data_IF_005713821927
#
_entry.id   IF_005713821927
#
_cell.length_a   1.000
_cell.length_b   1.000
_cell.length_c   1.000
_cell.angle_alpha   90.00
_cell.angle_beta   90.00
_cell.angle_gamma   90.00
#
_symmetry.space_group_name_H-M   'P 1'
#
loop_
_entity.id
_entity.type
_entity.pdbx_description
1 polymer ?
#
# COMPACT_ATOMS: atom_id res chain seq x y z
N UNK A 1 16.34 -33.99 7.61
CA UNK A 1 15.85 -33.40 6.22
C UNK A 1 14.53 -33.15 5.54
N UNK A 2 13.39 -32.08 6.00
CA UNK A 2 11.84 -32.40 5.55
C UNK A 2 12.13 -31.09 4.61
N UNK A 3 11.77 -31.26 3.20
CA UNK A 3 11.67 -30.77 2.07
C UNK A 3 10.29 -30.15 2.20
N UNK A 4 10.07 -28.73 3.06
CA UNK A 4 8.98 -28.09 2.77
C UNK A 4 8.33 -27.62 1.29
N UNK A 5 7.64 -28.82 0.41
CA UNK A 5 7.04 -28.23 -0.77
C UNK A 5 6.17 -27.23 -0.87
N UNK A 6 6.79 -26.49 -1.50
CA UNK A 6 6.36 -24.51 -1.81
C UNK A 6 5.02 -25.02 -2.57
N UNK A 7 3.47 -25.08 -1.81
CA UNK A 7 2.12 -25.57 -2.52
C UNK A 7 2.09 -24.15 -3.69
N UNK A 8 1.93 -24.92 -5.10
CA UNK A 8 2.00 -23.69 -5.94
C UNK A 8 0.88 -22.77 -5.38
N UNK A 9 0.46 -21.83 -5.18
CA UNK A 9 -0.74 -21.08 -4.75
C UNK A 9 -1.05 -21.48 -6.38
N UNK A 10 -2.28 -21.59 -6.58
CA UNK A 10 -3.23 -21.25 -8.13
C UNK A 10 -2.88 -20.03 -8.50
N UNK A 11 -3.26 -20.19 -9.57
CA UNK A 11 -3.36 -18.32 -10.50
C UNK A 11 -4.81 -17.80 -9.85
N UNK A 12 -4.18 -16.83 -9.48
CA UNK A 12 -5.46 -16.26 -8.47
C UNK A 12 -6.93 -15.98 -9.46
N UNK A 13 -8.10 -16.68 -9.05
CA UNK A 13 -9.33 -16.64 -9.61
C UNK A 13 -9.16 -15.09 -10.37
N UNK A 14 -9.40 -15.01 -11.71
CA UNK A 14 -10.29 -14.14 -12.57
C UNK A 14 -11.18 -13.10 -11.70
N UNK A 15 -11.24 -12.21 -11.42
CA UNK A 15 -12.18 -11.57 -10.59
C UNK A 15 -13.07 -10.29 -11.29
N UNK A 16 -14.36 -10.02 -10.55
CA UNK A 16 -15.51 -9.97 -11.18
C UNK A 16 -15.30 -8.46 -11.72
N UNK A 17 -15.12 -8.04 -12.76
CA UNK A 17 -14.88 -6.85 -14.17
C UNK A 17 -16.22 -6.08 -13.51
N UNK A 18 -17.14 -6.13 -12.77
CA UNK A 18 -18.23 -5.67 -12.38
C UNK A 18 -17.59 -4.13 -11.66
N UNK A 19 -16.39 -4.76 -11.09
CA UNK A 19 -16.02 -3.72 -9.31
C UNK A 19 -15.50 -3.18 -10.20
N UNK A 20 -14.61 -2.65 -11.19
CA UNK A 20 -14.20 -0.97 -11.60
C UNK A 20 -15.36 -0.59 -12.18
N UNK A 21 -16.59 -0.90 -12.68
CA UNK A 21 -17.84 -0.05 -13.34
C UNK A 21 -18.02 0.41 -11.98
N UNK A 22 -18.25 -0.24 -11.05
CA UNK A 22 -19.41 0.44 -9.76
C UNK A 22 -18.68 1.53 -8.90
N UNK A 23 -16.87 1.44 -9.16
CA UNK A 23 -15.77 2.50 -8.39
C UNK A 23 -15.58 3.41 -9.38
N UNK A 24 -15.97 3.16 -10.83
CA UNK A 24 -14.85 4.31 -12.02
C UNK A 24 -15.48 5.93 -11.87
N UNK A 25 -16.35 6.15 -11.52
CA UNK A 25 -17.21 7.04 -11.19
C UNK A 25 -16.92 7.98 -9.82
N UNK A 26 -16.26 7.20 -9.06
CA UNK A 26 -15.97 7.45 -7.67
C UNK A 26 -14.91 8.81 -7.56
N UNK A 27 -15.43 9.52 -6.64
CA UNK A 27 -14.55 11.02 -6.71
C UNK A 27 -13.15 11.01 -5.48
N UNK A 28 -11.65 10.51 -5.98
CA UNK A 28 -11.50 10.64 -5.05
C UNK A 28 -10.06 12.17 -5.13
N UNK A 29 -10.01 12.70 -3.89
CA UNK A 29 -8.92 13.82 -4.15
C UNK A 29 -7.77 13.54 -3.38
N UNK A 30 -6.53 14.07 -4.41
CA UNK A 30 -5.21 13.77 -3.76
C UNK A 30 -4.57 14.40 -2.86
N UNK A 31 -3.91 14.13 -1.75
CA UNK A 31 -3.48 14.26 -0.60
C UNK A 31 -2.52 15.05 -1.23
N UNK A 32 -1.61 15.08 -2.02
CA UNK A 32 -0.41 15.81 -2.81
C UNK A 32 -1.12 17.42 -3.55
N UNK A 33 -1.83 17.31 -4.12
CA UNK A 33 -1.87 18.24 -5.71
C UNK A 33 -3.27 19.04 -5.18
N UNK A 34 -4.61 18.55 -3.55
CA UNK A 34 -5.74 18.76 -3.61
C UNK A 34 -6.29 18.68 -4.59
N UNK A 35 -6.11 17.90 -5.88
CA UNK A 35 -7.25 17.88 -7.36
C UNK A 35 -7.77 16.32 -6.79
N UNK A 36 -9.55 16.62 -6.60
CA UNK A 36 -10.58 15.73 -7.21
C UNK A 36 -10.91 15.07 -8.59
N UNK A 37 -10.46 13.84 -8.17
CA UNK A 37 -10.56 12.83 -10.18
C UNK A 37 -10.87 11.86 -10.18
N UNK A 38 -11.73 11.32 -10.98
CA UNK A 38 -12.72 9.99 -11.03
C UNK A 38 -11.49 9.05 -10.88
N UNK A 39 -12.23 8.07 -10.13
CA UNK A 39 -11.06 6.63 -9.48
C UNK A 39 -10.93 6.08 -11.25
N UNK A 40 -11.01 6.02 -12.16
CA UNK A 40 -11.03 5.82 -13.77
C UNK A 40 -9.93 6.90 -14.11
N UNK A 41 -9.71 7.83 -13.42
CA UNK A 41 -8.36 8.71 -14.35
C UNK A 41 -7.03 7.61 -13.85
N UNK A 42 -7.11 6.81 -12.78
CA UNK A 42 -5.97 6.44 -12.53
C UNK A 42 -5.51 5.16 -12.92
N UNK A 43 -6.14 4.11 -14.02
CA UNK A 43 -5.87 3.50 -15.18
C UNK A 43 -6.33 3.60 -16.72
N UNK A 44 -6.78 5.00 -16.61
CA UNK A 44 -7.18 5.68 -17.96
C UNK A 44 -6.04 6.74 -18.16
N UNK A 45 -5.39 6.74 -17.41
CA UNK A 45 -4.37 8.13 -17.99
C UNK A 45 -3.07 7.69 -18.57
N UNK A 46 -2.14 8.16 -19.99
CA UNK A 46 -0.90 7.66 -20.21
C UNK A 46 -0.03 8.69 -19.86
N UNK A 47 0.92 7.75 -19.18
CA UNK A 47 2.64 8.33 -18.84
C UNK A 47 2.35 9.59 -17.10
N UNK A 48 1.99 8.50 -16.29
CA UNK A 48 2.37 9.07 -15.15
C UNK A 48 4.10 8.45 -14.57
N UNK A 49 4.63 9.54 -13.95
CA UNK A 49 6.22 8.90 -13.55
C UNK A 49 5.70 7.57 -12.72
N UNK A 50 6.57 6.35 -13.36
CA UNK A 50 6.22 4.85 -12.75
C UNK A 50 7.31 5.11 -11.56
N UNK A 51 6.72 4.64 -10.65
CA UNK A 51 7.74 4.36 -9.49
C UNK A 51 7.61 3.20 -9.43
N UNK A 52 8.59 2.32 -10.22
CA UNK A 52 9.45 0.98 -10.44
C UNK A 52 9.90 0.51 -11.89
N UNK A 53 10.86 -0.20 -11.80
CA UNK A 53 11.56 -0.60 -12.54
C UNK A 53 10.60 -1.52 -13.49
N UNK A 54 9.68 -1.75 -13.20
CA UNK A 54 8.49 -2.50 -13.60
C UNK A 54 7.19 -1.99 -14.22
N UNK A 55 7.00 -0.69 -14.30
CA UNK A 55 5.74 0.38 -15.12
C UNK A 55 5.01 0.03 -14.32
N UNK A 56 5.11 -0.51 -12.92
CA UNK A 56 3.88 -0.11 -12.10
C UNK A 56 3.37 0.82 -11.07
N UNK A 57 2.17 1.52 -11.39
CA UNK A 57 1.81 2.77 -10.76
C UNK A 57 1.27 2.33 -9.20
N UNK A 58 1.89 2.77 -8.35
CA UNK A 58 1.14 2.27 -6.93
C UNK A 58 0.28 3.50 -5.95
N UNK A 59 -0.67 3.24 -5.74
CA UNK A 59 -1.99 4.28 -5.44
C UNK A 59 -2.30 3.78 -4.44
N UNK A 60 -2.54 4.33 -2.76
CA UNK A 60 -3.15 4.35 -1.80
C UNK A 60 -4.21 5.33 -1.75
N UNK A 61 -5.90 4.88 -1.29
CA UNK A 61 -7.13 5.77 -1.02
C UNK A 61 -7.34 5.38 0.13
N UNK A 62 -7.25 6.65 0.86
CA UNK A 62 -7.83 6.68 2.30
C UNK A 62 -9.39 7.10 2.09
N UNK A 63 -9.97 6.96 3.63
CA UNK A 63 -11.07 7.32 3.85
C UNK A 63 -11.47 8.56 4.40
N UNK A 64 -10.52 8.98 4.99
CA UNK A 64 -10.38 10.48 5.26
C UNK A 64 -8.94 11.17 5.70
N UNK A 65 -9.33 12.69 5.94
CA UNK A 65 -8.12 13.24 5.43
C UNK A 65 -6.87 13.53 6.72
N UNK A 66 -8.00 12.80 8.07
CA UNK A 66 -7.02 12.57 9.10
C UNK A 66 -5.82 12.10 8.98
N UNK A 67 -4.43 11.78 9.09
CA UNK A 67 -3.36 11.41 9.16
C UNK A 67 -2.78 11.23 7.90
N UNK A 68 -3.56 11.88 6.69
CA UNK A 68 -3.43 11.59 5.45
C UNK A 68 -2.37 12.65 4.72
N UNK A 69 -1.88 13.49 5.38
CA UNK A 69 -0.34 13.96 5.47
C UNK A 69 0.69 14.09 6.24
N UNK A 70 0.21 13.47 6.89
CA UNK A 70 1.66 13.13 7.79
C UNK A 70 1.89 11.35 6.66
N UNK A 71 1.05 11.42 6.61
CA UNK A 71 1.32 9.25 6.23
C UNK A 71 2.05 9.61 4.71
N UNK A 72 1.92 10.63 3.80
CA UNK A 72 2.22 11.04 2.83
C UNK A 72 3.89 11.96 2.98
N UNK A 73 3.98 12.63 4.50
CA UNK A 73 5.07 13.28 4.45
C UNK A 73 6.26 12.13 4.79
N UNK A 74 5.72 11.21 6.17
CA UNK A 74 6.41 10.19 6.41
C UNK A 74 6.87 9.26 4.92
N UNK A 75 6.16 9.04 4.17
CA UNK A 75 6.54 8.32 2.78
C UNK A 75 6.25 7.04 2.92
N UNK A 76 5.58 6.59 3.40
CA UNK A 76 4.69 5.16 3.71
C UNK A 76 4.25 3.95 3.17
N UNK A 77 3.87 5.31 1.96
CA UNK A 77 4.04 4.95 0.47
C UNK A 77 5.08 5.46 -0.26
N UNK A 78 5.47 4.43 -1.24
CA UNK A 78 6.16 5.25 -2.09
C UNK A 78 5.19 6.35 -3.28
N UNK A 79 3.74 5.74 -3.46
CA UNK A 79 3.22 6.00 -4.30
C UNK A 79 2.35 7.60 -4.42
N UNK A 80 1.38 7.90 -5.45
CA UNK A 80 0.19 8.49 -5.00
C UNK A 80 -0.47 8.17 -3.84
N UNK A 81 -1.55 8.92 -3.12
CA UNK A 81 -2.19 8.68 -2.20
C UNK A 81 -3.58 9.77 -2.37
N UNK A 82 -4.25 9.64 -2.24
CA UNK A 82 -5.97 9.78 -2.29
C UNK A 82 -6.85 9.60 -1.44
N UNK A 83 -8.15 10.16 -0.98
CA UNK A 83 -8.43 10.22 0.22
C UNK A 83 -9.90 9.86 -0.47
N UNK A 84 -10.93 9.58 -0.18
CA UNK A 84 -12.31 9.33 -1.18
C UNK A 84 -13.22 9.40 0.41
N UNK A 85 -13.37 11.06 0.38
CA UNK A 85 -14.14 11.64 1.91
C UNK A 85 -15.38 11.18 1.91
N UNK A 86 -16.35 10.59 1.01
CA UNK A 86 -17.37 10.63 0.89
C UNK A 86 -17.54 8.81 1.10
N UNK A 87 -16.46 8.22 0.95
CA UNK A 87 -16.05 6.34 1.25
C UNK A 87 -17.31 5.48 0.45
N UNK A 88 -17.63 6.64 -0.74
CA UNK A 88 -18.15 5.41 -1.80
C UNK A 88 -17.41 4.56 -2.28
N UNK A 89 -15.88 4.70 -2.77
CA UNK A 89 -15.32 2.83 -3.16
C UNK A 89 -15.28 2.07 -1.84
N UNK A 90 -15.33 2.41 -0.71
CA UNK A 90 -15.44 1.44 0.54
C UNK A 90 -16.69 0.82 0.21
N UNK A 91 -18.07 1.98 0.34
CA UNK A 91 -18.70 0.88 0.10
C UNK A 91 -18.78 -0.32 -1.27
N UNK A 92 -18.38 0.77 -2.17
CA UNK A 92 -18.80 -0.37 -3.82
C UNK A 92 -18.26 -1.62 -3.76
N UNK A 93 -17.01 -1.40 -3.01
CA UNK A 93 -16.21 -2.83 -2.60
C UNK A 93 -16.61 -3.82 -1.68
N UNK A 94 -17.41 -3.20 -0.75
CA UNK A 94 -18.08 -3.76 0.03
C UNK A 94 -17.42 -4.27 1.53
N UNK A 95 -16.25 -3.32 1.43
CA UNK A 95 -15.89 -2.96 2.96
C UNK A 95 -16.60 -2.83 3.84
N UNK A 96 -16.03 -3.57 4.82
CA UNK A 96 -17.16 -3.73 6.20
C UNK A 96 -16.43 -2.85 7.62
N UNK A 97 -16.65 -2.37 8.07
CA UNK A 97 -16.74 -1.82 9.71
C UNK A 97 -16.89 -2.90 10.82
N UNK A 98 -15.92 -3.75 11.18
CA UNK A 98 -15.58 -4.59 12.20
C UNK A 98 -16.63 -4.27 13.51
N UNK A 99 -17.40 -4.63 14.09
CA UNK A 99 -17.37 -4.28 15.56
C UNK A 99 -16.70 -4.96 16.34
N UNK A 100 -16.56 -3.83 17.91
CA UNK A 100 -15.47 -4.44 18.47
C UNK A 100 -15.30 -5.29 18.83
N UNK A 101 -15.99 -6.07 19.12
CA UNK A 101 -16.60 -7.16 19.61
C UNK A 101 -16.01 -8.44 18.21
N UNK A 102 -16.28 -8.42 17.39
CA UNK A 102 -15.94 -9.12 16.52
C UNK A 102 -14.54 -8.78 16.17
N UNK A 103 -13.44 -8.16 16.43
CA UNK A 103 -12.26 -7.36 16.64
C UNK A 103 -11.53 -8.13 17.58
N UNK A 104 -12.14 -8.02 18.80
CA UNK A 104 -11.64 -8.94 20.06
C UNK A 104 -11.53 -10.27 19.65
N UNK A 105 -12.75 -10.80 19.31
CA UNK A 105 -13.10 -12.21 19.32
C UNK A 105 -11.57 -12.51 18.01
N UNK A 106 -11.31 -11.92 17.01
CA UNK A 106 -10.59 -12.34 16.08
C UNK A 106 -8.92 -12.33 16.24
N UNK A 107 -8.92 -11.10 16.93
CA UNK A 107 -7.06 -11.11 17.79
C UNK A 107 -7.39 -12.20 18.81
N UNK A 108 -8.65 -12.60 19.56
CA UNK A 108 -8.12 -13.94 20.54
C UNK A 108 -8.41 -15.24 19.67
N UNK A 109 -8.61 -15.32 18.68
CA UNK A 109 -8.68 -16.85 17.89
C UNK A 109 -8.59 -16.97 16.73
N UNK A 110 -8.01 -15.64 16.45
CA UNK A 110 -7.30 -16.06 14.54
C UNK A 110 -5.61 -16.19 15.00
N UNK A 111 -5.49 -16.77 14.22
CA UNK A 111 -3.48 -17.24 14.24
C UNK A 111 -2.89 -15.86 13.51
N UNK A 112 -3.70 -15.81 12.22
CA UNK A 112 -3.35 -14.76 11.50
C UNK A 112 -3.24 -13.36 12.33
N UNK A 113 -4.42 -12.37 12.97
CA UNK A 113 -4.74 -11.46 13.63
C UNK A 113 -3.79 -11.61 14.69
N UNK A 114 -3.46 -12.60 15.58
CA UNK A 114 -2.24 -12.59 16.84
C UNK A 114 -1.07 -12.32 15.93
N UNK A 115 0.00 -13.33 15.02
CA UNK A 115 0.75 -13.14 14.54
C UNK A 115 0.95 -11.88 14.17
N UNK A 116 0.12 -11.30 13.24
CA UNK A 116 0.64 -9.96 12.96
C UNK A 116 0.74 -8.66 13.90
N UNK A 117 -0.14 -8.81 15.19
CA UNK A 117 -0.06 -8.03 16.41
C UNK A 117 1.37 -8.66 16.96
N UNK A 118 2.14 -9.57 17.32
CA UNK A 118 3.18 -9.82 17.80
C UNK A 118 4.08 -9.24 16.81
N UNK A 119 4.46 -9.67 15.44
CA UNK A 119 5.18 -9.10 14.73
C UNK A 119 5.04 -7.37 14.81
N UNK A 120 4.01 -6.55 14.63
CA UNK A 120 3.90 -5.21 14.97
C UNK A 120 4.79 -4.82 16.28
N UNK A 121 4.48 -5.25 17.30
CA UNK A 121 5.40 -5.48 18.42
C UNK A 121 6.60 -5.46 18.50
N UNK A 122 7.29 -6.52 17.45
CA UNK A 122 8.72 -6.87 17.80
C UNK A 122 9.36 -6.06 16.80
N UNK A 123 8.27 -5.38 15.88
CA UNK A 123 8.81 -4.58 14.92
C UNK A 123 8.92 -3.14 15.78
N UNK A 124 8.62 -2.76 16.84
CA UNK A 124 8.31 -1.08 17.58
C UNK A 124 7.10 -0.45 16.41
N UNK A 125 6.48 -1.35 15.47
CA UNK A 125 5.46 -0.20 15.18
C UNK A 125 4.08 0.13 15.96
N UNK A 126 3.99 0.88 16.23
CA UNK A 126 2.97 2.07 16.51
C UNK A 126 1.83 2.21 15.96
N UNK A 127 0.61 2.00 16.22
CA UNK A 127 -0.37 2.11 15.96
C UNK A 127 -1.10 3.65 16.27
N UNK A 128 -1.52 4.85 15.37
CA UNK A 128 -2.16 5.87 15.33
C UNK A 128 -3.60 5.02 15.68
N UNK A 129 -4.27 5.17 16.79
CA UNK A 129 -5.74 4.79 17.39
C UNK A 129 -6.63 5.79 16.95
N UNK A 130 -6.29 7.38 16.91
CA UNK A 130 -7.12 8.53 16.07
C UNK A 130 -7.90 8.40 14.64
N UNK A 131 -8.87 8.20 14.19
CA UNK A 131 -9.62 7.93 13.15
C UNK A 131 -10.80 6.69 13.56
N UNK A 132 -11.24 5.74 12.62
CA UNK A 132 -11.87 4.38 12.62
C UNK A 132 -11.02 3.22 11.90
N UNK A 133 -10.24 2.81 13.33
CA UNK A 133 -9.32 1.16 12.92
C UNK A 133 -9.85 0.20 13.05
N UNK A 134 -11.16 0.57 12.66
CA UNK A 134 -12.20 -1.05 12.84
C UNK A 134 -12.66 -1.25 11.60
N UNK A 135 -12.57 -0.56 10.32
CA UNK A 135 -12.24 -0.90 9.10
C UNK A 135 -11.20 -1.85 8.62
N UNK A 136 -11.94 -2.95 7.18
CA UNK A 136 -11.01 -3.66 6.33
C UNK A 136 -10.56 -3.05 4.90
N UNK A 137 -9.92 -3.03 4.73
CA UNK A 137 -8.67 -2.94 3.48
C UNK A 137 -9.39 -4.06 2.37
N UNK A 138 -8.25 -3.73 1.26
CA UNK A 138 -8.08 -4.60 0.27
C UNK A 138 -6.99 -4.20 -0.75
N UNK A 139 -6.58 -4.83 -2.17
CA UNK A 139 -6.23 -4.86 -3.00
C UNK A 139 -6.51 -4.89 -4.40
N UNK A 140 -6.23 -3.95 -4.93
CA UNK A 140 -6.60 -4.22 -6.68
C UNK A 140 -5.52 -3.93 -7.67
N UNK A 141 -5.31 -4.44 -8.59
CA UNK A 141 -4.73 -4.83 -9.76
C UNK A 141 -5.03 -4.35 -11.00
N UNK A 142 -5.21 -3.21 -11.59
CA UNK A 142 -5.86 -2.87 -12.57
C UNK A 142 -4.85 -2.61 -13.57
N UNK A 143 -4.79 -3.37 -15.02
CA UNK A 143 -4.11 -2.93 -15.96
C UNK A 143 -4.76 -1.44 -16.47
N UNK A 144 -4.08 -0.56 -17.16
CA UNK A 144 -3.65 0.17 -18.23
C UNK A 144 -4.88 -0.18 -18.79
N UNK A 145 -6.04 1.00 -19.34
CA UNK A 145 -7.43 0.64 -19.97
C UNK A 145 -8.51 0.23 -18.99
N UNK A 146 -8.60 -0.17 -18.05
CA UNK A 146 -9.36 -0.99 -16.74
C UNK A 146 -10.07 -2.40 -16.98
N UNK A 147 -8.49 -2.93 -17.18
CA UNK A 147 -8.88 -4.37 -16.81
C UNK A 147 -8.80 -4.98 -15.54
N UNK A 148 -9.27 -5.50 -14.59
CA UNK A 148 -9.26 -5.78 -13.66
C UNK A 148 -8.20 -7.26 -13.36
N UNK A 149 -6.98 -7.16 -12.65
CA UNK A 149 -6.66 -8.49 -12.85
C UNK A 149 -6.40 -8.68 -11.14
N UNK A 150 -6.46 -8.63 -10.31
CA UNK A 150 -6.60 -8.87 -9.08
C UNK A 150 -7.60 -8.13 -8.23
N UNK A 151 -8.63 -8.67 -7.37
CA UNK A 151 -8.83 -7.99 -6.38
C UNK A 151 -9.02 -9.11 -4.75
N UNK A 152 -8.33 -8.16 -4.29
CA UNK A 152 -8.28 -9.09 -2.42
C UNK A 152 -8.74 -8.10 -1.39
N UNK A 153 -9.62 -8.28 -0.99
CA UNK A 153 -10.38 -7.82 0.20
C UNK A 153 -9.79 -8.81 1.31
N UNK A 154 -9.58 -7.97 2.77
CA UNK A 154 -9.03 -7.95 3.87
C UNK A 154 -10.37 -8.78 4.63
N UNK A 155 -10.86 -9.79 4.74
CA UNK A 155 -11.71 -10.67 5.58
C UNK A 155 -11.32 -10.63 7.05
N UNK A 156 -9.92 -10.62 7.80
CA UNK A 156 -9.48 -10.35 9.19
C UNK A 156 -8.76 -9.08 8.94
N UNK A 157 -8.47 -8.59 10.58
CA UNK A 157 -7.63 -7.72 11.28
C UNK A 157 -6.27 -8.04 10.74
N UNK A 158 -5.36 -7.44 9.94
CA UNK A 158 -4.04 -8.18 9.97
C UNK A 158 -3.43 -8.69 8.71
N UNK A 159 -5.06 -9.37 7.91
CA UNK A 159 -4.86 -10.39 6.55
C UNK A 159 -4.08 -9.12 5.72
N UNK A 160 -3.64 -9.69 4.48
CA UNK A 160 -2.99 -9.04 3.59
C UNK A 160 -2.75 -9.91 2.19
N UNK A 161 -2.79 -9.45 1.10
CA UNK A 161 -2.36 -9.87 -0.14
C UNK A 161 -1.12 -10.62 -0.12
N UNK A 162 -0.86 -12.30 0.03
CA UNK A 162 0.71 -12.14 -0.17
C UNK A 162 1.25 -11.79 -1.50
N UNK A 163 2.70 -11.67 -1.18
CA UNK A 163 3.50 -10.79 -2.27
C UNK A 163 4.01 -11.96 -3.39
N UNK A 164 3.44 -13.02 -3.02
CA UNK A 164 3.90 -13.87 -4.32
C UNK A 164 2.76 -13.71 -5.54
N UNK A 165 1.11 -13.71 -4.72
CA UNK A 165 0.28 -13.52 -5.62
C UNK A 165 -0.25 -12.31 -6.44
N UNK A 166 0.78 -10.80 -5.91
CA UNK A 166 1.07 -9.47 -6.55
C UNK A 166 1.65 -9.46 -7.67
N UNK A 167 2.79 -10.47 -6.73
CA UNK A 167 4.12 -10.66 -8.25
C UNK A 167 3.49 -11.24 -9.22
N UNK A 168 2.99 -12.27 -9.08
CA UNK A 168 2.50 -13.15 -10.44
C UNK A 168 1.59 -12.78 -10.91
N UNK A 169 0.19 -11.70 -10.42
CA UNK A 169 0.14 -10.93 -11.33
C UNK A 169 0.21 -9.93 -11.95
N UNK A 170 1.48 -9.21 -11.66
CA UNK A 170 1.89 -8.00 -12.29
C UNK A 170 3.28 -8.82 -13.44
N UNK A 171 3.37 -10.05 -13.11
CA UNK A 171 4.23 -11.06 -14.36
C UNK A 171 5.94 -10.60 -13.84
N UNK A 172 5.95 -10.50 -12.50
CA UNK A 172 6.80 -9.88 -11.76
C UNK A 172 8.27 -11.32 -11.52
N UNK A 173 8.86 -11.91 -12.35
CA UNK A 173 9.69 -13.09 -11.96
C UNK A 173 11.28 -12.92 -11.04
N UNK A 174 11.22 -11.85 -10.71
CA UNK A 174 12.94 -11.53 -9.91
C UNK A 174 12.77 -10.11 -9.41
N UNK A 175 12.56 -9.99 -8.05
CA UNK A 175 12.62 -8.98 -7.19
C UNK A 175 14.33 -8.83 -6.94
N UNK A 176 14.99 -7.51 -7.64
CA UNK A 176 15.90 -7.02 -7.50
C UNK A 176 16.26 -6.93 -6.20
N UNK A 177 16.79 -6.78 -5.36
CA UNK A 177 16.80 -6.50 -3.87
C UNK A 177 16.72 -4.90 -4.21
N UNK A 178 15.85 -4.32 -3.69
CA UNK A 178 15.69 -2.91 -3.29
C UNK A 178 16.61 -2.68 -2.28
N UNK A 179 17.90 -1.87 -3.01
CA UNK A 179 19.00 -1.60 -1.79
C UNK A 179 18.07 -0.46 -0.13
N UNK A 180 18.07 -1.41 0.64
CA UNK A 180 17.60 -0.79 1.95
C UNK A 180 17.93 0.52 1.85
N UNK A 181 17.43 0.88 2.99
CA UNK A 181 17.36 2.92 3.15
C UNK A 181 18.66 2.99 4.06
N UNK A 182 19.37 2.03 4.72
CA UNK A 182 20.65 2.28 5.61
C UNK A 182 21.96 2.85 4.30
N UNK A 183 21.95 2.29 3.03
CA UNK A 183 22.87 2.26 1.92
C UNK A 183 22.93 3.61 1.60
N UNK A 184 21.63 4.17 0.92
CA UNK A 184 21.50 5.80 0.70
C UNK A 184 22.24 6.93 2.33
N UNK A 185 21.75 6.31 3.67
CA UNK A 185 22.45 7.19 4.76
C UNK A 185 24.09 6.97 4.81
N UNK A 186 24.71 6.08 4.40
CA UNK A 186 25.89 6.14 3.82
C UNK A 186 26.49 7.16 3.17
N UNK A 187 26.01 7.27 2.44
CA UNK A 187 26.31 7.76 0.86
C UNK A 187 25.93 9.53 1.44
N UNK A 188 25.02 9.71 2.23
CA UNK A 188 24.99 11.22 2.93
C UNK A 188 25.62 12.13 3.60
N UNK A 189 26.05 10.46 4.62
CA UNK A 189 26.77 11.10 5.57
C UNK A 189 28.25 11.16 5.03
N UNK A 190 28.73 10.24 3.73
CA UNK A 190 30.14 10.98 3.62
C UNK A 190 30.74 12.34 2.46
N UNK A 191 29.40 12.24 1.67
CA UNK A 191 29.22 13.64 1.03
C UNK A 191 29.16 14.54 2.15
N UNK A 192 28.64 14.65 2.92
CA UNK A 192 28.57 15.94 4.42
C UNK A 192 29.95 15.76 4.92
N UNK A 193 30.50 14.50 5.10
CA UNK A 193 32.05 14.72 5.83
C UNK A 193 32.93 15.30 4.78
N UNK A 194 32.92 15.46 3.55
CA UNK A 194 33.69 16.09 2.35
C UNK A 194 33.35 17.46 1.99
N UNK A 195 32.16 18.19 2.23
CA UNK A 195 31.46 19.18 2.07
C UNK A 195 31.80 19.98 3.73
N UNK A 196 32.22 19.26 4.85
CA UNK A 196 32.83 20.04 6.29
C UNK A 196 34.26 20.03 6.36
N UNK A 197 35.18 19.65 5.40
CA UNK A 197 36.13 19.53 5.13
C UNK A 197 36.87 20.97 4.41
N UNK A 198 36.17 21.13 3.32
CA UNK A 198 35.69 22.64 2.40
C UNK A 198 35.77 23.69 2.87
N UNK A 199 35.55 23.90 4.33
CA UNK A 199 35.42 25.36 4.75
C UNK A 199 36.26 26.02 5.55
N UNK A 200 37.61 25.53 5.45
CA UNK A 200 38.81 26.00 6.25
C UNK A 200 39.86 26.52 5.04
N UNK A 201 39.52 26.54 4.00
CA UNK A 201 40.35 27.00 3.04
C UNK A 201 40.01 28.41 2.51
N UNK A 202 38.90 29.20 3.19
CA UNK A 202 38.82 30.58 2.70
C UNK A 202 38.96 31.67 3.65
N UNK A 203 39.63 31.58 4.46
CA UNK A 203 40.12 32.19 5.79
C UNK A 203 41.44 32.58 5.91
N UNK A 204 42.02 33.20 4.97
CA UNK A 204 43.33 34.23 4.88
C UNK A 204 43.27 34.75 3.53
#
# INVERSE_FOLDING_TARGET
MATAAAAAAAAPAVPDPSILEKIQDNLITSVQTKETVPVSGLWKDNDVPTLSQNGVKLVGVGLENLGAEEFVAKRFLAGEVYVDEKQKCYKDLQFKRFGLFSVLKTVFFNAISKKAISDAKQKKIEGNFSGDGLQNGGLLVVRKGGELLLFHKEEVPGEHCPNETILRTLGISEIEPVATSKEKTQQVKELQEEAAACTDVCAI
#
